data_IF_779071831933
#
_entry.id   IF_779071831933
#
_cell.length_a   1.000
_cell.length_b   1.000
_cell.length_c   1.000
_cell.angle_alpha   90.00
_cell.angle_beta   90.00
_cell.angle_gamma   90.00
#
_symmetry.space_group_name_H-M   'P 1'
#
loop_
_entity.id
_entity.type
_entity.pdbx_description
1 polymer ?
#
# COMPACT_ATOMS: atom_id res chain seq x y z
N UNK A 1 -4.70 0.98 -24.42
CA UNK A 1 -4.49 0.01 -24.00
C UNK A 1 -5.46 -0.38 -22.53
N UNK A 2 -5.88 -1.45 -22.76
CA UNK A 2 -6.63 -1.40 -20.77
C UNK A 2 -5.78 -2.53 -20.57
N UNK A 3 -5.23 -2.20 -18.34
CA UNK A 3 -4.41 -2.29 -17.89
C UNK A 3 -5.13 -3.32 -17.29
N UNK A 4 -5.23 -4.38 -16.35
CA UNK A 4 -5.94 -5.00 -15.37
C UNK A 4 -4.39 -5.05 -14.25
N UNK A 5 -4.78 -4.91 -13.12
CA UNK A 5 -3.72 -4.99 -12.40
C UNK A 5 -4.40 -5.14 -10.90
N UNK A 6 -3.89 -6.06 -10.14
CA UNK A 6 -3.88 -6.76 -8.62
C UNK A 6 -2.62 -5.61 -7.97
N UNK A 7 -2.65 -4.33 -7.31
CA UNK A 7 -1.87 -3.34 -6.37
C UNK A 7 -1.80 -4.35 -5.04
N UNK A 8 -2.28 -5.34 -4.07
CA UNK A 8 -2.84 -4.64 -3.10
C UNK A 8 -2.22 -6.54 -2.74
N UNK A 9 -1.44 -6.80 -2.99
CA UNK A 9 -1.23 -7.91 -2.61
C UNK A 9 0.10 -8.31 -1.89
N UNK A 10 0.17 -9.42 -1.10
CA UNK A 10 1.20 -9.60 -0.21
C UNK A 10 1.86 -10.74 -0.41
N UNK A 11 2.98 -10.90 0.35
CA UNK A 11 4.11 -12.05 0.18
C UNK A 11 3.41 -13.24 0.98
N UNK A 12 4.72 -14.47 0.64
CA UNK A 12 4.28 -15.63 1.88
C UNK A 12 5.07 -15.33 2.77
N UNK A 13 5.41 -14.01 3.53
CA UNK A 13 6.16 -13.38 4.68
C UNK A 13 5.21 -12.69 5.34
N UNK A 14 4.20 -12.16 5.19
CA UNK A 14 2.76 -11.53 5.73
C UNK A 14 1.89 -12.62 6.62
N UNK A 15 1.85 -12.43 7.70
CA UNK A 15 0.92 -13.23 8.94
C UNK A 15 -0.80 -13.54 7.89
N UNK A 16 -1.62 -14.49 7.78
CA UNK A 16 -2.34 -15.20 7.61
C UNK A 16 -2.28 -15.43 6.00
N UNK A 17 -1.20 -15.08 5.23
CA UNK A 17 -1.10 -15.03 4.41
C UNK A 17 -1.01 -16.76 3.33
N UNK A 18 -0.79 -17.09 2.20
CA UNK A 18 0.43 -18.30 1.74
C UNK A 18 0.94 -18.66 1.66
N UNK A 19 1.76 -19.57 2.09
CA UNK A 19 3.53 -20.22 1.89
C UNK A 19 4.14 -20.39 0.86
N UNK A 20 2.51 -19.72 -0.56
CA UNK A 20 3.23 -20.22 -2.00
C UNK A 20 2.98 -19.00 -2.52
N UNK A 21 3.05 -18.13 -1.94
CA UNK A 21 3.08 -16.37 -2.45
C UNK A 21 4.34 -16.07 -2.79
N UNK A 22 5.69 -16.81 -4.15
CA UNK A 22 6.54 -16.66 -4.32
C UNK A 22 6.20 -15.54 -5.67
N UNK A 23 7.38 -14.99 -5.99
CA UNK A 23 7.16 -14.19 -7.18
C UNK A 23 6.68 -14.98 -8.04
N UNK A 24 7.30 -16.49 -8.76
CA UNK A 24 7.05 -17.39 -9.52
C UNK A 24 5.49 -17.61 -9.86
N UNK A 25 5.48 -17.92 -8.26
CA UNK A 25 3.64 -18.51 -8.04
C UNK A 25 2.98 -16.84 -8.47
N UNK A 26 3.07 -15.96 -8.00
CA UNK A 26 2.30 -14.59 -8.42
C UNK A 26 2.17 -14.73 -9.97
N UNK A 27 3.04 -14.20 -10.41
CA UNK A 27 3.29 -14.49 -12.60
C UNK A 27 2.29 -15.56 -12.95
N UNK A 28 2.39 -16.88 -12.26
CA UNK A 28 1.95 -17.85 -12.32
C UNK A 28 0.20 -17.75 -12.50
N UNK A 29 -0.13 -17.48 -11.49
CA UNK A 29 -1.83 -17.16 -11.18
C UNK A 29 -2.48 -15.60 -11.80
N UNK A 30 -1.21 -15.22 -12.04
CA UNK A 30 -1.76 -13.43 -12.55
C UNK A 30 -1.90 -13.59 -14.13
N UNK A 31 -1.26 -14.41 -14.63
CA UNK A 31 -1.46 -14.45 -15.96
C UNK A 31 -2.95 -15.84 -16.28
N UNK A 32 -2.61 -16.58 -15.34
CA UNK A 32 -4.33 -17.34 -15.68
C UNK A 32 -5.57 -16.72 -15.54
N UNK A 33 -5.45 -15.56 -14.42
CA UNK A 33 -6.30 -14.52 -14.04
C UNK A 33 -6.32 -13.35 -15.03
N UNK A 34 -5.42 -13.05 -16.09
CA UNK A 34 -5.75 -12.01 -16.93
C UNK A 34 -5.07 -10.64 -16.66
N UNK A 35 -4.46 -10.84 -15.64
CA UNK A 35 -3.79 -9.97 -15.06
C UNK A 35 -2.34 -9.11 -15.78
N UNK A 36 -2.21 -7.96 -15.89
CA UNK A 36 -1.36 -7.59 -16.95
C UNK A 36 -0.21 -6.84 -15.59
N UNK A 37 -0.40 -6.78 -14.44
CA UNK A 37 0.38 -6.04 -13.66
C UNK A 37 0.18 -5.88 -11.96
N UNK A 38 1.26 -6.61 -11.40
CA UNK A 38 0.88 -6.65 -9.89
C UNK A 38 1.86 -5.86 -9.10
N UNK A 39 1.45 -5.53 -8.15
CA UNK A 39 2.27 -4.92 -6.80
C UNK A 39 3.12 -6.15 -6.36
N UNK A 40 4.66 -5.53 -5.94
CA UNK A 40 5.31 -6.78 -5.49
C UNK A 40 4.66 -7.59 -4.23
N UNK A 41 4.59 -6.58 -3.44
CA UNK A 41 3.98 -6.71 -1.78
C UNK A 41 5.05 -6.88 -1.18
N UNK A 42 4.97 -5.83 0.12
CA UNK A 42 6.33 -6.37 1.68
C UNK A 42 7.61 -6.18 1.27
N UNK A 43 7.56 -4.83 0.45
CA UNK A 43 9.09 -5.10 -0.21
C UNK A 43 10.39 -4.10 0.67
N UNK A 44 9.66 -4.29 1.92
CA UNK A 44 10.38 -3.64 3.17
C UNK A 44 11.01 -4.73 4.03
N UNK A 45 10.45 -6.00 3.85
CA UNK A 45 10.45 -7.38 4.78
C UNK A 45 11.96 -8.11 4.49
N UNK A 46 12.89 -8.22 5.04
CA UNK A 46 14.29 -8.23 4.42
C UNK A 46 14.34 -9.96 3.84
N UNK A 47 13.18 -10.75 3.94
CA UNK A 47 13.56 -11.87 3.26
C UNK A 47 12.64 -11.90 2.03
N UNK A 48 11.67 -10.66 1.71
CA UNK A 48 10.55 -10.66 0.48
C UNK A 48 11.78 -9.35 -0.83
N UNK A 49 12.39 -8.88 0.44
CA UNK A 49 13.59 -7.98 -0.59
C UNK A 49 14.31 -8.87 -0.80
N UNK A 50 15.59 -9.80 -0.54
CA UNK A 50 16.19 -10.39 -1.21
C UNK A 50 15.69 -11.51 -2.40
N UNK A 51 14.10 -11.83 -2.19
CA UNK A 51 13.50 -12.61 -3.30
C UNK A 51 13.60 -11.58 -4.49
N UNK A 52 12.87 -10.67 -4.12
CA UNK A 52 12.69 -9.29 -5.24
C UNK A 52 14.18 -9.35 -5.91
N UNK A 53 15.41 -9.32 -5.27
CA UNK A 53 16.54 -8.58 -5.77
C UNK A 53 16.99 -9.94 -6.61
N UNK A 54 16.50 -11.25 -6.30
CA UNK A 54 16.94 -12.36 -6.99
C UNK A 54 16.10 -12.53 -7.87
N UNK A 55 15.17 -12.07 -8.06
CA UNK A 55 13.84 -12.59 -9.01
C UNK A 55 13.68 -11.62 -10.33
N UNK A 56 13.91 -10.40 -10.03
CA UNK A 56 13.36 -9.22 -10.28
C UNK A 56 14.21 -8.44 -11.18
N UNK A 57 14.22 -7.84 -12.14
CA UNK A 57 14.97 -6.86 -13.04
C UNK A 57 13.79 -5.55 -12.97
N UNK A 58 14.87 -4.61 -12.39
CA UNK A 58 14.13 -2.96 -12.66
C UNK A 58 14.42 -2.37 -13.98
N UNK A 59 13.39 -1.85 -14.96
CA UNK A 59 13.58 -0.95 -15.90
C UNK A 59 13.98 0.60 -15.95
N UNK A 60 13.91 0.72 -16.58
CA UNK A 60 14.56 2.39 -17.05
C UNK A 60 13.61 3.51 -16.62
N UNK A 61 11.99 2.69 -16.29
CA UNK A 61 10.49 3.28 -15.22
C UNK A 61 10.64 3.15 -14.24
N UNK A 62 11.81 2.52 -13.01
CA UNK A 62 11.02 1.59 -12.10
C UNK A 62 10.61 0.62 -12.22
N UNK A 63 10.25 -0.01 -12.92
CA UNK A 63 9.07 -1.43 -13.37
C UNK A 63 9.86 -2.39 -12.82
N UNK A 64 9.63 -3.62 -12.28
CA UNK A 64 10.28 -4.32 -12.00
C UNK A 64 9.89 -5.96 -12.90
N UNK A 65 10.61 -6.60 -12.92
CA UNK A 65 10.11 -7.68 -14.48
C UNK A 65 10.90 -9.16 -14.16
N UNK A 66 10.10 -9.66 -14.02
CA UNK A 66 10.41 -11.32 -14.23
C UNK A 66 11.16 -11.83 -15.52
N UNK A 67 12.03 -12.66 -15.49
CA UNK A 67 12.64 -12.86 -16.60
C UNK A 67 11.88 -13.42 -18.12
N UNK A 68 10.50 -13.87 -17.81
CA UNK A 68 9.33 -13.65 -18.59
C UNK A 68 9.03 -12.53 -18.97
N UNK A 69 9.13 -11.48 -18.24
CA UNK A 69 8.81 -9.80 -19.37
C UNK A 69 7.88 -9.71 -18.03
N UNK A 70 6.87 -10.58 -16.80
CA UNK A 70 5.80 -10.00 -16.39
C UNK A 70 6.18 -8.57 -15.38
N UNK A 71 4.97 -7.97 -15.21
CA UNK A 71 5.35 -6.49 -14.52
C UNK A 71 5.21 -6.62 -12.96
N UNK A 72 5.90 -5.78 -12.31
CA UNK A 72 5.57 -5.59 -10.60
C UNK A 72 5.65 -4.24 -10.48
N UNK A 73 5.00 -3.43 -9.77
CA UNK A 73 5.60 -2.08 -8.84
C UNK A 73 5.82 -2.52 -7.53
N UNK A 74 6.82 -1.14 -7.22
CA UNK A 74 7.67 -1.30 -5.79
C UNK A 74 6.08 -0.97 -4.81
N UNK A 75 5.75 -1.63 -4.47
CA UNK A 75 4.25 -1.33 -3.03
C UNK A 75 4.68 -2.15 -1.93
N UNK A 76 4.31 -2.02 -0.63
CA UNK A 76 4.21 -2.74 0.80
C UNK A 76 2.72 -1.73 1.42
N UNK A 77 2.71 -2.57 2.26
CA UNK A 77 1.48 -2.47 3.08
C UNK A 77 1.88 -1.43 4.15
N UNK A 78 1.49 -0.89 5.25
CA UNK A 78 1.87 -0.88 6.81
C UNK A 78 0.71 -0.62 7.53
N UNK A 79 0.66 -1.02 8.22
CA UNK A 79 -0.47 -0.86 9.38
C UNK A 79 0.04 0.24 10.84
N UNK A 80 -0.51 1.33 10.64
CA UNK A 80 -0.46 2.50 11.74
C UNK A 80 -1.27 2.48 13.17
N UNK A 81 -1.11 2.58 13.90
CA UNK A 81 -1.68 2.18 15.16
C UNK A 81 -1.31 3.40 16.36
N UNK A 82 -2.02 4.83 16.59
CA UNK A 82 -1.77 5.25 17.48
C UNK A 82 -3.14 6.29 17.85
N UNK A 83 -2.60 7.23 19.04
CA UNK A 83 -3.85 7.54 19.36
C UNK A 83 -3.91 8.96 19.01
N UNK A 84 -5.37 9.31 18.81
CA UNK A 84 -5.66 10.69 18.14
C UNK A 84 -6.72 11.00 18.57
N UNK A 85 -6.83 12.34 19.13
CA UNK A 85 -8.03 12.91 19.82
C UNK A 85 -8.99 11.84 21.13
N UNK A 86 -8.04 11.32 22.14
CA UNK A 86 -7.81 10.45 22.96
C UNK A 86 -8.95 9.07 22.46
N UNK A 87 -8.75 8.70 20.95
CA UNK A 87 -9.02 7.45 20.49
C UNK A 87 -7.69 6.76 19.84
N UNK A 88 -8.16 5.47 19.95
CA UNK A 88 -7.21 4.78 19.22
C UNK A 88 -7.38 4.91 17.91
N UNK A 89 -6.74 4.79 17.02
CA UNK A 89 -6.89 4.54 15.80
C UNK A 89 -5.99 3.56 15.10
N UNK A 90 -6.33 3.00 14.00
CA UNK A 90 -5.71 1.98 13.42
C UNK A 90 -5.90 1.97 11.89
N UNK A 91 -5.06 2.35 10.89
CA UNK A 91 -5.06 2.32 9.60
C UNK A 91 -4.20 1.98 8.52
N UNK A 92 -4.82 1.09 7.55
CA UNK A 92 -3.49 0.34 6.66
C UNK A 92 -3.43 1.23 5.41
N UNK A 93 -1.94 1.40 4.76
CA UNK A 93 -1.86 2.32 3.99
C UNK A 93 -0.99 1.78 3.08
N UNK A 94 -0.99 1.92 1.84
CA UNK A 94 -0.69 1.29 0.45
C UNK A 94 0.22 2.68 0.44
N UNK A 95 2.36 1.56 0.29
CA UNK A 95 3.16 2.58 -0.44
C UNK A 95 3.82 2.13 -1.45
N UNK A 96 3.48 3.02 -2.69
CA UNK A 96 3.91 2.45 -3.68
C UNK A 96 5.16 3.74 -3.88
N UNK A 97 6.32 3.22 -4.25
CA UNK A 97 7.36 3.66 -4.82
C UNK A 97 8.06 3.72 -5.87
N UNK A 98 8.12 4.59 -6.59
CA UNK A 98 8.59 4.83 -7.98
C UNK A 98 9.57 4.03 -8.92
N UNK A 99 10.42 3.73 -7.85
CA UNK A 99 11.99 2.72 -7.98
C UNK A 99 12.68 2.33 -6.69
N UNK A 100 13.75 1.50 -7.11
CA UNK A 100 14.20 0.84 -5.83
C UNK A 100 15.43 1.81 -5.43
N UNK A 101 15.39 3.26 -6.02
CA UNK A 101 16.35 4.40 -4.65
C UNK A 101 15.26 4.11 -3.38
N UNK A 102 14.10 5.05 -4.36
CA UNK A 102 12.59 5.41 -3.37
C UNK A 102 12.72 4.25 -2.45
N UNK A 103 12.00 3.06 -2.76
CA UNK A 103 11.96 2.18 -1.84
C UNK A 103 12.88 1.59 -0.67
N UNK A 104 14.43 1.70 -0.89
CA UNK A 104 15.53 1.50 -0.38
C UNK A 104 15.21 2.78 0.68
N UNK A 105 15.16 4.18 0.72
CA UNK A 105 14.71 5.42 1.41
C UNK A 105 13.52 4.89 2.23
N UNK A 106 13.03 4.35 1.85
CA UNK A 106 11.43 3.99 2.49
C UNK A 106 11.90 2.88 3.29
N UNK A 107 12.59 1.52 3.49
CA UNK A 107 12.98 0.63 4.20
C UNK A 107 13.78 0.99 5.06
N UNK A 108 14.32 2.26 4.93
CA UNK A 108 15.49 2.59 5.79
C UNK A 108 14.80 3.62 7.06
N UNK A 109 13.41 3.83 6.25
CA UNK A 109 13.04 4.80 7.47
C UNK A 109 12.02 4.31 8.02
N UNK A 110 11.32 3.39 7.77
CA UNK A 110 10.73 2.11 7.96
C UNK A 110 11.23 1.46 9.63
N UNK A 111 12.83 1.41 8.77
CA UNK A 111 13.60 0.13 10.39
C UNK A 111 13.99 1.13 10.96
N UNK A 112 14.46 2.38 10.87
CA UNK A 112 14.28 3.72 11.77
C UNK A 112 13.12 3.71 12.97
N UNK A 113 12.28 3.46 12.51
CA UNK A 113 10.82 3.38 13.31
C UNK A 113 10.50 1.88 13.79
N UNK A 114 10.79 1.09 13.70
CA UNK A 114 10.53 -0.57 14.11
C UNK A 114 11.05 -1.34 13.42
N UNK A 115 10.83 -2.69 13.64
CA UNK A 115 11.20 -3.94 13.25
C UNK A 115 10.49 -4.43 11.81
N UNK A 116 11.09 -4.74 10.96
CA UNK A 116 10.64 -5.42 9.17
C UNK A 116 10.62 -6.80 9.05
N UNK A 117 11.39 -7.53 10.33
CA UNK A 117 11.43 -8.79 10.25
C UNK A 117 10.26 -10.11 10.15
N UNK A 118 9.04 -9.26 11.01
CA UNK A 118 8.30 -10.11 11.08
C UNK A 118 7.01 -10.70 10.69
N UNK A 119 6.17 -9.28 9.91
CA UNK A 119 5.30 -9.39 9.25
C UNK A 119 5.95 -8.80 7.94
N UNK A 120 5.05 -8.93 6.55
CA UNK A 120 4.84 -8.49 5.62
C UNK A 120 4.09 -7.48 5.86
N UNK A 121 4.00 -7.20 6.53
CA UNK A 121 2.81 -5.47 7.31
C UNK A 121 2.72 -5.19 8.63
N UNK A 122 4.26 -4.73 8.91
CA UNK A 122 4.81 -4.21 9.79
C UNK A 122 3.87 -2.99 10.72
N UNK A 123 3.78 -2.94 11.73
CA UNK A 123 3.06 -1.81 12.65
C UNK A 123 3.57 -0.97 13.17
N UNK A 124 3.37 0.31 13.29
CA UNK A 124 4.08 1.64 13.80
C UNK A 124 3.28 2.30 14.08
N UNK A 125 4.04 2.88 15.52
CA UNK A 125 3.05 4.01 16.33
C UNK A 125 2.98 5.45 15.99
N UNK A 126 3.75 5.47 14.80
CA UNK A 126 3.58 6.78 13.96
C UNK A 126 2.38 7.62 13.47
N UNK A 127 1.64 8.27 13.07
CA UNK A 127 0.36 9.28 13.00
C UNK A 127 0.22 9.22 10.93
N UNK A 128 -0.93 8.92 10.15
CA UNK A 128 -1.22 9.08 9.54
C UNK A 128 -0.09 10.17 8.69
N UNK A 129 -0.25 11.22 8.98
CA UNK A 129 0.53 12.50 8.78
C UNK A 129 1.88 12.72 8.35
N UNK A 130 2.00 12.08 9.67
CA UNK A 130 3.78 11.99 10.19
C UNK A 130 4.76 10.55 8.97
N UNK A 131 3.82 10.24 8.80
CA UNK A 131 4.24 9.06 7.09
C UNK A 131 4.34 9.67 6.34
N UNK A 132 3.03 10.03 6.00
CA UNK A 132 2.86 11.06 4.85
C UNK A 132 4.06 12.18 4.65
N UNK A 133 4.12 12.66 5.28
CA UNK A 133 5.31 13.76 5.60
C UNK A 133 6.58 13.41 5.21
N UNK A 134 6.97 12.28 5.87
CA UNK A 134 8.14 11.66 5.79
C UNK A 134 8.56 11.42 4.64
N UNK A 135 7.45 10.35 3.97
CA UNK A 135 7.65 9.47 2.72
C UNK A 135 7.67 10.69 1.77
N UNK A 136 6.68 11.34 1.67
CA UNK A 136 7.27 13.05 0.72
C UNK A 136 8.24 13.52 0.53
N UNK A 137 9.41 13.88 1.70
CA UNK A 137 10.79 14.01 1.60
C UNK A 137 11.00 12.95 1.11
N UNK A 138 11.21 11.79 1.32
CA UNK A 138 11.95 10.81 0.45
C UNK A 138 11.94 10.80 -1.04
N UNK A 139 10.85 11.10 -1.53
CA UNK A 139 10.43 11.09 -3.01
C UNK A 139 8.95 11.44 -2.87
N UNK A 140 8.60 12.91 -3.94
CA UNK A 140 7.34 13.18 -4.03
C UNK A 140 6.22 12.65 -4.57
N UNK A 141 7.40 11.76 -5.76
CA UNK A 141 6.62 10.86 -6.57
C UNK A 141 5.67 9.26 -5.65
N UNK A 142 6.36 9.17 -4.46
CA UNK A 142 5.81 8.16 -3.46
C UNK A 142 4.13 8.44 -4.02
N UNK A 143 3.35 7.40 -4.18
CA UNK A 143 1.76 7.40 -3.74
C UNK A 143 1.85 7.01 -2.23
N UNK A 144 0.99 7.28 -1.76
CA UNK A 144 0.27 6.14 -1.06
C UNK A 144 -1.39 6.81 -1.02
N UNK A 145 -1.98 4.99 -0.95
CA UNK A 145 -3.21 4.94 -0.93
C UNK A 145 -3.86 4.32 0.44
N UNK A 146 -4.88 4.74 1.29
CA UNK A 146 -5.77 4.16 2.61
C UNK A 146 -6.30 2.79 1.71
N UNK A 147 -5.70 1.76 2.51
CA UNK A 147 -6.93 0.55 2.29
C UNK A 147 -8.05 0.36 2.80
N UNK A 148 -8.63 -0.78 1.63
CA UNK A 148 -9.71 -1.36 2.12
C UNK A 148 -10.54 -0.41 2.84
N UNK A 149 -10.59 0.97 2.75
CA UNK A 149 -11.52 2.22 3.25
C UNK A 149 -12.12 2.00 4.57
N UNK A 150 -13.22 1.43 4.09
CA UNK A 150 -14.61 1.15 5.17
C UNK A 150 -14.77 0.06 5.81
N UNK A 151 -13.64 -0.65 6.01
CA UNK A 151 -13.19 -1.55 6.92
C UNK A 151 -13.41 -1.09 8.28
N UNK A 152 -14.47 -2.01 9.25
CA UNK A 152 -14.73 -1.79 10.63
C UNK A 152 -13.40 -1.55 11.32
N UNK A 153 -12.17 -2.19 11.20
CA UNK A 153 -10.84 -2.18 11.49
C UNK A 153 -10.06 -1.87 10.51
N UNK A 154 -8.87 -0.90 10.78
CA UNK A 154 -8.00 -0.55 9.95
C UNK A 154 -8.04 0.08 8.30
N UNK A 155 -9.91 0.29 8.04
CA UNK A 155 -10.18 1.14 6.94
C UNK A 155 -10.01 2.45 7.93
N UNK A 156 -9.82 3.74 6.73
CA UNK A 156 -9.79 5.23 7.25
C UNK A 156 -11.10 5.21 7.56
N UNK A 157 -12.22 4.93 7.15
CA UNK A 157 -13.60 5.38 7.51
C UNK A 157 -13.90 4.54 8.37
N UNK A 158 -12.80 3.32 9.06
CA UNK A 158 -13.53 2.18 9.67
C UNK A 158 -14.70 2.76 11.21
N UNK A 159 -15.57 2.02 11.08
CA UNK A 159 -16.80 2.26 12.44
C UNK A 159 -15.98 2.11 13.87
N UNK A 160 -14.83 1.60 14.03
CA UNK A 160 -14.11 1.03 15.45
C UNK A 160 -13.07 1.97 15.46
N UNK A 161 -11.86 2.40 13.84
CA UNK A 161 -10.75 2.83 14.53
C UNK A 161 -10.41 3.57 13.52
N UNK A 162 -11.35 4.07 12.70
CA UNK A 162 -11.26 4.99 11.42
C UNK A 162 -11.35 6.70 11.91
N UNK A 163 -11.57 7.49 11.10
CA UNK A 163 -12.06 8.88 11.11
C UNK A 163 -12.77 9.22 9.69
N UNK A 164 -13.85 10.44 10.32
CA UNK A 164 -14.77 10.65 9.82
C UNK A 164 -14.78 11.43 8.43
N UNK A 165 -13.27 11.51 8.15
CA UNK A 165 -12.98 12.22 6.61
C UNK A 165 -11.18 12.15 6.65
N UNK A 166 -10.89 11.98 5.61
CA UNK A 166 -9.42 12.30 5.06
C UNK A 166 -9.02 13.55 5.60
N UNK A 167 -9.39 14.58 5.85
CA UNK A 167 -8.52 15.53 6.27
C UNK A 167 -8.80 15.42 7.86
N UNK A 168 -9.80 14.73 8.92
CA UNK A 168 -9.36 14.52 10.34
C UNK A 168 -8.35 13.48 10.17
N UNK A 169 -8.55 12.81 9.22
CA UNK A 169 -6.92 11.68 9.46
C UNK A 169 -5.48 12.28 8.94
N UNK A 170 -5.35 12.79 7.79
CA UNK A 170 -4.23 12.87 7.36
C UNK A 170 -3.77 14.63 7.44
N UNK A 171 -4.52 15.34 8.19
CA UNK A 171 -4.42 16.92 8.53
C UNK A 171 -4.23 17.97 7.29
N UNK A 172 -2.92 18.34 7.29
CA UNK A 172 -2.78 18.88 5.96
C UNK A 172 -1.80 17.78 5.06
N UNK A 173 -1.92 17.46 5.19
CA UNK A 173 -1.09 15.94 4.35
C UNK A 173 -2.16 15.09 3.48
N UNK A 174 -3.68 15.69 3.65
CA UNK A 174 -4.45 15.33 3.10
C UNK A 174 -4.29 15.47 1.39
N UNK A 175 -3.77 16.81 1.01
CA UNK A 175 -3.06 17.14 -0.26
C UNK A 175 -2.95 16.11 -1.28
N UNK A 176 -2.01 14.91 -0.51
CA UNK A 176 -1.02 14.19 -1.03
C UNK A 176 -1.84 12.89 -0.83
N UNK A 177 -3.07 12.62 -0.95
CA UNK A 177 -4.38 11.53 -0.86
C UNK A 177 -4.79 11.68 -2.01
N UNK A 178 -4.42 11.03 -3.24
CA UNK A 178 -5.35 11.12 -4.51
C UNK A 178 -6.13 9.91 -4.78
N UNK A 179 -6.15 8.69 -4.04
CA UNK A 179 -6.95 7.72 -4.36
C UNK A 179 -7.39 7.19 -2.67
N UNK A 180 -8.57 6.34 -2.48
CA UNK A 180 -8.81 5.55 -1.32
C UNK A 180 -9.02 3.94 -2.46
N UNK A 181 -8.81 2.91 -1.41
CA UNK A 181 -9.36 1.44 -2.41
C UNK A 181 -10.16 1.30 -0.72
N UNK A 182 -12.05 0.87 -2.21
CA UNK A 182 -12.64 0.83 -1.55
C UNK A 182 -12.62 -1.01 -0.94
N UNK A 183 -11.97 -1.85 -1.65
CA UNK A 183 -11.65 -3.18 -1.13
C UNK A 183 -13.01 -3.88 -1.75
N UNK A 184 -13.26 -4.92 -1.46
CA UNK A 184 -14.74 -6.04 -0.96
C UNK A 184 -15.84 -5.08 -0.36
N UNK A 185 -15.41 -4.11 0.75
CA UNK A 185 -16.63 -3.55 2.17
C UNK A 185 -16.97 -2.75 1.60
N UNK A 186 -17.35 -2.00 -0.05
CA UNK A 186 -17.71 -0.68 -0.11
C UNK A 186 -18.23 -1.04 -1.32
N UNK A 187 -19.42 -0.29 -1.55
CA UNK A 187 -19.29 0.27 -3.57
C UNK A 187 -18.98 1.52 -3.84
N UNK A 188 -18.28 1.85 -4.89
CA UNK A 188 -17.82 2.99 -5.39
C UNK A 188 -19.49 4.08 -4.92
N UNK A 189 -20.28 4.15 -4.67
CA UNK A 189 -21.31 4.98 -5.02
C UNK A 189 -21.56 5.29 -3.52
N UNK A 190 -20.95 4.65 -2.61
CA UNK A 190 -21.27 4.88 -1.00
C UNK A 190 -19.39 6.04 -0.68
N UNK A 191 -18.96 5.43 -1.65
CA UNK A 191 -17.61 6.01 -1.37
C UNK A 191 -17.73 7.68 -1.72
N UNK A 192 -18.85 7.87 -3.09
CA UNK A 192 -19.13 9.46 -3.60
C UNK A 192 -19.86 10.16 -2.36
N UNK A 193 -20.72 9.76 -1.69
CA UNK A 193 -21.49 10.51 -1.06
C UNK A 193 -20.15 11.36 0.15
N UNK A 194 -19.51 10.72 -0.01
CA UNK A 194 -18.44 11.81 1.20
C UNK A 194 -18.01 12.96 -0.13
N UNK A 195 -17.82 14.28 0.56
CA UNK A 195 -17.82 15.62 -0.05
C UNK A 195 -16.06 15.50 -0.78
N UNK A 196 -15.06 14.94 -0.02
CA UNK A 196 -14.00 14.71 -0.31
C UNK A 196 -13.37 13.74 -1.65
N UNK A 197 -14.50 12.86 -2.14
CA UNK A 197 -14.36 12.03 -2.97
C UNK A 197 -15.37 12.19 -4.01
N UNK A 198 -16.32 12.54 -3.74
CA UNK A 198 -17.93 12.99 -4.81
C UNK A 198 -17.15 13.94 -5.66
N UNK A 199 -16.15 15.39 -4.96
CA UNK A 199 -15.78 15.99 -5.68
C UNK A 199 -14.97 15.41 -6.76
N UNK A 200 -14.65 14.76 -6.97
CA UNK A 200 -13.65 14.30 -7.98
C UNK A 200 -12.19 14.49 -7.69
N UNK A 201 -11.77 15.07 -6.19
CA UNK A 201 -10.28 15.13 -5.97
C UNK A 201 -9.77 13.94 -5.39
N UNK A 202 -10.40 12.94 -5.11
CA UNK A 202 -9.71 11.87 -4.80
C UNK A 202 -10.76 10.29 -5.83
N UNK A 203 -10.18 9.89 -6.28
CA UNK A 203 -10.41 8.37 -6.67
C UNK A 203 -10.85 7.11 -6.40
N UNK A 204 -11.62 6.19 -6.66
CA UNK A 204 -12.00 5.20 -5.60
C UNK A 204 -11.38 4.24 -6.73
N UNK A 205 -10.42 3.18 -6.02
CA UNK A 205 -10.01 2.09 -6.64
C UNK A 205 -10.22 0.97 -5.66
N UNK A 206 -10.34 -0.29 -6.65
CA UNK A 206 -10.27 -1.52 -6.34
C UNK A 206 -9.55 -2.33 -6.93
N UNK A 207 -8.60 -3.13 -6.00
CA UNK A 207 -7.54 -4.37 -6.09
C UNK A 207 -8.39 -5.69 -5.94
#
# INVERSE_FOLDING_TARGET
MEIIADLQIHSKYARATSKNLSIENLEKWARIKGLHLLGVGDFQHPLRRKEIDEKLTEDDKGILRTTNGFPFLWRTEVSLMYSQDEKRRAVHLLIFAPNKEAANKVTEFLGSRGRLDYDGRPIFGMTCPELVENLKIIDDKIEIIPAHAYTPWFGVFGSKSGFNSLKECFKEQTRHIYAIESGMSADPSMAWRMEEIGSGKVNVVSF
#
